data_IF_600152527935
#
_entry.id   IF_600152527935
#
_cell.length_a   1.000
_cell.length_b   1.000
_cell.length_c   1.000
_cell.angle_alpha   90.00
_cell.angle_beta   90.00
_cell.angle_gamma   90.00
#
_symmetry.space_group_name_H-M   'P 1'
#
loop_
_entity.id
_entity.type
_entity.pdbx_description
1 polymer ?
#
# COMPACT_ATOMS: atom_id res chain seq x y z
N UNK A 1 0.21 -20.88 -10.52
CA UNK A 1 -0.48 -19.99 -9.68
C UNK A 1 -1.71 -19.75 -10.31
N UNK A 2 -2.85 -19.42 -9.83
CA UNK A 2 -4.14 -19.22 -10.34
C UNK A 2 -4.53 -17.89 -11.21
N UNK A 3 -4.63 -17.49 -12.26
CA UNK A 3 -5.11 -15.90 -12.55
C UNK A 3 -6.06 -15.37 -11.75
N UNK A 4 -5.14 -14.02 -11.45
CA UNK A 4 -6.02 -13.10 -10.79
C UNK A 4 -7.12 -12.40 -11.65
N UNK A 5 -8.32 -12.54 -10.97
CA UNK A 5 -9.62 -12.48 -11.41
C UNK A 5 -10.07 -11.11 -10.58
N UNK A 6 -11.09 -10.44 -11.37
CA UNK A 6 -11.78 -9.33 -10.66
C UNK A 6 -13.38 -10.13 -10.91
N UNK A 7 -13.86 -10.17 -9.64
CA UNK A 7 -15.31 -10.43 -9.27
C UNK A 7 -16.44 -9.12 -9.76
N UNK A 8 -17.35 -9.44 -9.77
CA UNK A 8 -18.12 -8.46 -10.35
C UNK A 8 -19.88 -8.69 -9.55
N UNK A 9 -20.29 -7.79 -8.36
CA UNK A 9 -21.53 -7.76 -7.67
C UNK A 9 -22.54 -6.97 -8.05
N UNK A 10 -23.73 -6.99 -8.35
CA UNK A 10 -24.71 -6.20 -8.69
C UNK A 10 -25.32 -6.15 -7.44
N UNK A 11 -25.40 -4.69 -7.06
CA UNK A 11 -26.32 -4.16 -5.77
C UNK A 11 -26.24 -5.19 -4.55
N UNK A 12 -25.27 -5.14 -4.43
CA UNK A 12 -24.08 -5.65 -2.89
C UNK A 12 -24.10 -4.19 -1.98
N UNK A 13 -23.68 -4.30 -0.68
CA UNK A 13 -23.52 -3.85 -0.19
C UNK A 13 -22.37 -4.31 0.57
N UNK A 14 -21.32 -2.85 1.26
CA UNK A 14 -20.12 -2.41 1.99
C UNK A 14 -20.83 -2.71 3.52
N UNK A 15 -20.49 -3.78 4.30
CA UNK A 15 -20.45 -3.21 5.32
C UNK A 15 -19.14 -2.58 6.08
N UNK A 16 -19.39 -1.18 7.21
CA UNK A 16 -18.12 -0.84 7.50
C UNK A 16 -17.82 -1.35 8.55
N UNK A 17 -16.69 -0.95 8.80
CA UNK A 17 -15.88 -1.60 10.16
C UNK A 17 -16.49 -1.82 10.84
N UNK A 18 -16.64 -2.72 11.73
CA UNK A 18 -16.68 -3.31 13.08
C UNK A 18 -15.94 -3.83 14.00
N UNK A 19 -15.19 -3.60 14.70
CA UNK A 19 -14.28 -3.97 16.03
C UNK A 19 -14.57 -5.44 16.30
N UNK A 20 -14.30 -6.49 16.23
CA UNK A 20 -14.27 -7.68 16.89
C UNK A 20 -13.69 -8.09 17.63
N UNK A 21 -14.50 -8.07 19.18
CA UNK A 21 -13.70 -8.47 20.37
C UNK A 21 -13.17 -9.53 20.61
N UNK A 22 -13.06 -10.13 19.61
CA UNK A 22 -12.12 -11.94 19.63
C UNK A 22 -11.38 -11.91 19.05
N UNK A 23 -10.31 -11.15 18.83
CA UNK A 23 -9.07 -10.66 18.34
C UNK A 23 -8.51 -10.55 17.00
N UNK A 24 -9.39 -10.87 15.80
CA UNK A 24 -9.19 -10.44 14.59
C UNK A 24 -8.83 -8.80 14.22
N UNK A 25 -8.61 -8.19 13.21
CA UNK A 25 -8.84 -6.86 13.07
C UNK A 25 -9.83 -5.94 12.89
N UNK A 26 -11.15 -7.30 12.69
CA UNK A 26 -12.53 -6.21 12.80
C UNK A 26 -13.17 -6.95 11.77
N UNK A 27 -14.58 -7.18 11.87
CA UNK A 27 -15.59 -6.89 10.89
C UNK A 27 -15.60 -6.27 9.59
N UNK A 28 -16.46 -6.69 9.20
CA UNK A 28 -17.11 -6.11 7.48
C UNK A 28 -16.85 -6.73 6.72
N UNK A 29 -16.99 -6.05 5.48
CA UNK A 29 -16.50 -6.34 4.23
C UNK A 29 -18.29 -6.16 3.01
N UNK A 30 -18.17 -7.34 2.14
CA UNK A 30 -19.35 -6.94 0.82
C UNK A 30 -20.42 -8.57 1.15
N UNK A 31 -21.65 -7.79 1.19
CA UNK A 31 -22.98 -8.72 1.15
C UNK A 31 -23.15 -8.62 -0.54
N UNK A 32 -23.84 -9.90 -0.78
CA UNK A 32 -24.31 -9.78 -2.12
C UNK A 32 -25.78 -9.20 -1.83
N UNK A 33 -26.76 -9.25 -3.09
CA UNK A 33 -27.52 -8.86 -3.16
C UNK A 33 -28.94 -8.90 -2.19
N UNK A 34 -28.12 -10.60 -2.05
CA UNK A 34 -29.35 -11.51 -0.98
C UNK A 34 -29.14 -11.49 0.54
N UNK A 35 -28.07 -10.54 0.95
CA UNK A 35 -27.49 -10.48 2.21
C UNK A 35 -26.38 -11.04 2.53
N UNK A 36 -25.87 -12.58 1.91
CA UNK A 36 -24.71 -13.07 2.43
C UNK A 36 -23.70 -12.54 2.28
N UNK A 37 -22.67 -12.53 2.94
CA UNK A 37 -21.32 -12.57 3.20
C UNK A 37 -20.44 -13.41 1.82
N UNK A 38 -19.91 -12.33 1.05
CA UNK A 38 -19.34 -12.63 0.17
C UNK A 38 -17.16 -12.81 0.37
N UNK A 39 -17.17 -14.18 1.00
CA UNK A 39 -15.82 -14.59 1.27
C UNK A 39 -15.21 -13.94 0.13
N UNK A 40 -15.09 -13.55 -0.73
CA UNK A 40 -13.97 -13.04 -1.94
C UNK A 40 -13.37 -11.45 -1.24
N UNK A 41 -14.34 -10.76 -0.52
CA UNK A 41 -14.16 -9.69 0.48
C UNK A 41 -13.30 -9.69 1.87
N UNK A 42 -13.14 -11.07 2.33
CA UNK A 42 -12.13 -11.08 3.16
C UNK A 42 -11.23 -10.91 3.35
N UNK A 43 -10.61 -10.23 4.01
CA UNK A 43 -8.51 -10.11 3.71
C UNK A 43 -8.12 -11.24 4.63
N UNK A 44 -7.33 -12.45 4.20
CA UNK A 44 -6.63 -13.46 4.85
C UNK A 44 -4.78 -12.97 4.27
N UNK A 45 -4.79 -12.25 5.86
CA UNK A 45 -3.91 -11.60 6.15
C UNK A 45 -2.85 -12.24 7.17
N UNK A 46 -3.04 -13.34 7.76
CA UNK A 46 -2.34 -13.98 8.25
C UNK A 46 -2.34 -13.06 9.93
N UNK A 47 -1.71 -12.47 10.98
CA UNK A 47 -1.81 -11.57 11.57
C UNK A 47 -2.76 -10.36 11.36
N UNK A 48 -3.07 -10.19 9.99
CA UNK A 48 -4.03 -8.72 9.47
C UNK A 48 -5.10 -9.74 9.10
N UNK A 49 -6.00 -10.39 9.84
CA UNK A 49 -7.22 -11.24 8.82
C UNK A 49 -8.25 -10.22 9.16
N UNK A 50 -8.90 -9.74 8.30
CA UNK A 50 -10.60 -8.85 8.33
C UNK A 50 -11.23 -9.61 8.01
N UNK A 51 -12.59 -9.13 7.92
CA UNK A 51 -13.84 -9.10 7.30
C UNK A 51 -14.59 -10.57 7.72
N UNK A 52 -16.22 -10.21 7.65
CA UNK A 52 -17.30 -10.85 8.14
C UNK A 52 -18.50 -10.40 8.42
N UNK A 53 -19.11 -10.87 8.59
CA UNK A 53 -21.07 -10.78 8.73
C UNK A 53 -20.68 -9.83 9.94
N UNK A 54 -21.60 -9.01 10.23
CA UNK A 54 -22.23 -8.85 11.23
C UNK A 54 -23.71 -8.51 11.30
N UNK A 55 -24.60 -8.70 12.62
CA UNK A 55 -25.97 -7.65 12.47
C UNK A 55 -25.87 -6.27 12.41
N UNK A 56 -26.86 -5.46 11.53
CA UNK A 56 -26.79 -4.30 11.65
C UNK A 56 -28.41 -3.48 11.43
N UNK A 57 -28.25 -2.53 11.57
CA UNK A 57 -29.56 -2.11 11.94
C UNK A 57 -29.94 -1.33 9.87
N UNK A 58 -30.88 -2.37 9.35
CA UNK A 58 -31.52 -2.50 7.91
C UNK A 58 -31.77 -1.09 7.58
N UNK A 59 -32.33 -0.19 8.67
CA UNK A 59 -33.03 1.06 8.66
C UNK A 59 -32.02 2.19 8.31
N UNK A 60 -31.00 2.27 8.50
CA UNK A 60 -29.31 3.22 8.24
C UNK A 60 -28.81 3.03 6.67
N UNK A 61 -29.34 2.15 6.23
CA UNK A 61 -28.94 1.23 4.69
C UNK A 61 -28.91 2.29 3.77
N UNK A 62 -27.53 3.00 3.13
CA UNK A 62 -27.49 3.98 2.18
C UNK A 62 -27.45 3.40 1.03
N UNK A 63 -28.14 3.75 -0.47
CA UNK A 63 -28.44 3.17 -1.59
C UNK A 63 -27.01 4.15 -2.32
N UNK A 64 -26.40 3.95 -3.01
CA UNK A 64 -25.38 4.64 -4.35
C UNK A 64 -25.77 4.12 -5.41
N UNK A 65 -25.60 4.65 -6.26
CA UNK A 65 -25.61 4.10 -8.25
C UNK A 65 -24.51 3.56 -8.37
N UNK A 66 -23.62 4.23 -7.86
CA UNK A 66 -22.07 4.81 -8.24
C UNK A 66 -21.63 3.39 -8.21
N UNK A 67 -20.83 2.88 -9.19
CA UNK A 67 -20.25 1.86 -9.46
C UNK A 67 -18.86 1.61 -8.64
N UNK A 68 -17.97 0.59 -7.81
CA UNK A 68 -16.84 0.50 -6.68
C UNK A 68 -16.09 -0.56 -6.84
N UNK A 69 -14.84 -0.11 -6.93
CA UNK A 69 -13.94 -1.18 -5.96
C UNK A 69 -13.97 -1.16 -5.04
N UNK A 70 -14.02 -2.38 -4.19
CA UNK A 70 -13.32 -2.80 -3.24
C UNK A 70 -12.14 -2.64 -2.64
N UNK A 71 -11.60 -1.92 -2.04
CA UNK A 71 -10.03 -1.87 -1.46
C UNK A 71 -10.12 -2.41 -0.55
N UNK A 72 -11.22 -2.53 0.26
CA UNK A 72 -10.98 -3.14 1.60
C UNK A 72 -10.55 -2.63 3.18
N UNK A 73 -9.94 -3.73 4.40
CA UNK A 73 -9.68 -2.71 5.50
C UNK A 73 -8.75 -2.20 5.36
N UNK A 74 -8.47 -0.47 5.63
CA UNK A 74 -7.44 0.28 5.48
C UNK A 74 -6.74 0.45 7.07
N UNK A 75 -5.83 -0.65 7.21
CA UNK A 75 -5.08 -0.19 8.91
C UNK A 75 -4.67 0.81 8.34
N UNK A 76 -4.99 2.31 9.68
CA UNK A 76 -3.92 3.61 9.41
C UNK A 76 -2.50 3.79 9.94
N UNK A 77 -1.57 2.80 8.99
CA UNK A 77 -0.22 2.26 9.22
C UNK A 77 0.57 2.30 7.85
N UNK A 78 1.62 3.37 7.28
CA UNK A 78 2.04 3.20 6.50
C UNK A 78 2.45 1.78 5.90
N UNK A 79 3.74 1.97 7.00
CA UNK A 79 4.12 0.17 6.16
C UNK A 79 3.13 -1.16 5.94
N UNK A 80 2.30 -1.31 7.27
CA UNK A 80 0.83 -1.90 6.86
C UNK A 80 0.12 -1.69 5.48
N UNK A 81 0.07 -0.15 5.00
CA UNK A 81 -0.38 0.26 3.69
C UNK A 81 0.41 -0.66 2.68
N UNK A 82 1.85 -0.85 2.20
CA UNK A 82 2.41 -1.03 1.08
C UNK A 82 2.81 -2.15 1.48
N UNK A 83 2.20 -3.24 2.07
CA UNK A 83 2.35 -4.51 2.41
C UNK A 83 0.94 -5.39 2.57
N UNK A 84 -0.12 -4.72 3.11
CA UNK A 84 -1.05 -5.32 3.59
C UNK A 84 -2.88 -5.09 2.93
N UNK A 85 -2.21 -3.59 2.51
CA UNK A 85 -3.83 -3.02 2.31
C UNK A 85 -4.08 -3.08 0.74
N UNK A 86 -2.90 -2.62 0.56
CA UNK A 86 -3.08 -2.98 -1.40
C UNK A 86 -3.06 -3.68 -2.03
N UNK A 87 -3.29 -4.73 -1.68
CA UNK A 87 -3.26 -5.99 -2.22
C UNK A 87 -4.36 -6.45 -3.59
N UNK A 88 -5.37 -5.44 -3.22
CA UNK A 88 -6.58 -5.38 -4.29
C UNK A 88 -6.62 -4.21 -5.59
N UNK A 89 -5.21 -3.51 -5.41
CA UNK A 89 -5.00 -2.65 -6.35
C UNK A 89 -4.32 -2.52 -7.92
N UNK A 90 -4.02 -4.09 -7.54
CA UNK A 90 -3.41 -4.42 -9.15
C UNK A 90 -4.36 -4.50 -10.22
N UNK A 91 -5.27 -3.94 -10.40
CA UNK A 91 -5.52 -3.60 -11.79
C UNK A 91 -5.25 -2.36 -12.34
N UNK A 92 -5.26 -1.25 -11.53
CA UNK A 92 -5.04 0.00 -11.36
C UNK A 92 -3.59 0.29 -11.96
N UNK A 93 -2.83 -0.83 -11.86
CA UNK A 93 -0.94 -1.20 -11.98
C UNK A 93 -1.09 -0.96 -13.80
N UNK A 94 -1.69 -1.62 -14.84
CA UNK A 94 -2.46 -1.67 -15.71
C UNK A 94 -3.06 -0.73 -16.27
N UNK A 95 -2.28 0.23 -17.33
CA UNK A 95 -2.97 1.71 -17.98
C UNK A 95 -3.35 1.15 -19.31
N UNK A 96 -3.86 -0.37 -19.72
CA UNK A 96 -4.72 -0.74 -20.65
C UNK A 96 -6.47 -0.74 -19.93
N UNK A 97 -6.17 -0.90 -18.40
CA UNK A 97 -7.72 -0.85 -17.81
C UNK A 97 -8.43 0.06 -17.89
N UNK A 98 -9.38 0.45 -18.46
CA UNK A 98 -10.33 2.01 -18.11
C UNK A 98 -11.14 1.45 -16.99
N UNK A 99 -10.66 2.35 -16.04
CA UNK A 99 -11.33 1.89 -14.73
C UNK A 99 -11.63 3.75 -14.07
N UNK A 100 -11.82 4.22 -15.12
CA UNK A 100 -12.46 5.85 -14.46
C UNK A 100 -13.80 6.14 -13.93
N UNK A 101 -14.55 5.22 -14.15
CA UNK A 101 -16.04 5.54 -13.96
C UNK A 101 -16.30 4.63 -12.26
N UNK A 102 -15.22 3.82 -11.61
CA UNK A 102 -15.12 3.18 -10.63
C UNK A 102 -14.63 4.46 -9.45
N UNK A 103 -15.52 4.28 -8.23
CA UNK A 103 -15.02 4.97 -7.14
C UNK A 103 -14.06 3.85 -6.17
N UNK A 104 -13.23 3.83 -5.54
CA UNK A 104 -12.72 3.45 -4.12
C UNK A 104 -13.26 3.20 -2.73
N UNK A 105 -13.67 2.34 -3.16
CA UNK A 105 -14.35 1.98 -1.47
C UNK A 105 -13.94 1.50 -0.45
N UNK A 106 -13.27 1.83 0.67
CA UNK A 106 -11.99 1.43 1.67
C UNK A 106 -13.26 1.43 2.78
N UNK A 107 -13.21 0.44 4.09
CA UNK A 107 -13.71 0.76 5.28
C UNK A 107 -12.33 0.70 6.72
N UNK A 108 -12.40 1.53 7.49
CA UNK A 108 -11.72 1.52 8.02
C UNK A 108 -11.54 2.21 9.88
N UNK A 109 -11.16 1.99 10.85
CA UNK A 109 -11.69 2.84 11.56
C UNK A 109 -11.28 4.63 12.11
N UNK A 110 -10.84 4.80 10.39
CA UNK A 110 -10.43 6.34 10.56
C UNK A 110 -10.99 6.74 9.25
N UNK A 111 -11.16 7.76 8.58
CA UNK A 111 -12.44 8.28 7.57
C UNK A 111 -11.27 8.93 6.62
N UNK A 112 -9.59 8.45 6.64
CA UNK A 112 -8.96 8.98 5.56
C UNK A 112 -7.57 8.17 5.64
N UNK A 113 -7.24 8.41 4.60
CA UNK A 113 -6.08 7.69 4.26
C UNK A 113 -4.68 8.72 4.70
N UNK A 114 -3.07 8.39 5.02
CA UNK A 114 -2.37 9.61 5.14
C UNK A 114 -2.21 9.93 3.57
N UNK A 115 -1.27 11.34 4.19
CA UNK A 115 -1.22 11.99 2.55
C UNK A 115 -0.21 11.08 1.68
N UNK A 116 0.64 10.33 1.97
CA UNK A 116 1.22 9.53 0.94
C UNK A 116 0.92 8.26 0.60
N UNK A 117 -0.03 8.19 1.30
CA UNK A 117 -1.50 6.72 0.64
C UNK A 117 -2.01 7.96 -0.78
N UNK A 118 -3.12 9.38 -0.37
CA UNK A 118 -3.05 9.85 -1.89
C UNK A 118 -2.02 10.26 -2.82
N UNK A 119 -0.75 10.62 -2.19
CA UNK A 119 0.39 10.49 -3.35
C UNK A 119 0.95 9.33 -4.35
N UNK A 120 0.30 8.33 -3.70
CA UNK A 120 0.43 6.65 -4.14
C UNK A 120 -0.77 6.38 -4.67
N UNK A 121 -2.34 6.83 -4.42
CA UNK A 121 -2.93 6.99 -5.55
C UNK A 121 -2.86 7.98 -6.80
N UNK A 122 -2.36 8.70 -6.45
CA UNK A 122 -2.23 10.06 -7.49
C UNK A 122 -1.43 9.47 -8.70
N UNK A 123 0.05 8.55 -8.18
CA UNK A 123 0.77 8.42 -8.53
C UNK A 123 0.04 6.79 -9.99
N UNK A 124 -0.62 6.38 -9.51
CA UNK A 124 -1.76 5.59 -10.20
C UNK A 124 -2.58 5.94 -11.24
N UNK A 125 -2.56 7.74 -11.00
CA UNK A 125 -3.66 8.43 -11.90
C UNK A 125 -5.07 8.15 -11.24
N UNK A 126 -4.97 7.82 -9.84
CA UNK A 126 -6.75 8.05 -8.86
C UNK A 126 -6.83 9.24 -8.25
N UNK A 127 -7.48 10.12 -9.19
CA UNK A 127 -7.80 11.38 -8.16
C UNK A 127 -8.27 10.89 -6.34
N UNK A 128 -8.27 11.92 -5.70
CA UNK A 128 -8.57 11.67 -4.25
C UNK A 128 -10.15 11.78 -4.21
N UNK A 129 -10.94 12.39 -4.71
CA UNK A 129 -12.30 12.84 -5.14
C UNK A 129 -12.52 11.03 -5.49
N UNK A 130 -12.36 9.99 -6.07
CA UNK A 130 -13.07 8.84 -6.55
C UNK A 130 -11.97 7.69 -4.86
N UNK A 131 -11.78 8.17 -4.15
CA UNK A 131 -11.28 7.32 -2.87
C UNK A 131 -12.64 7.99 -1.67
N UNK A 132 -13.64 6.67 -1.10
CA UNK A 132 -14.82 7.16 -0.53
C UNK A 132 -15.02 6.00 0.95
N UNK A 133 -14.98 6.76 1.73
CA UNK A 133 -14.95 6.03 3.12
C UNK A 133 -16.43 5.29 3.26
N UNK A 134 -16.34 3.94 3.87
CA UNK A 134 -17.91 3.69 4.15
C UNK A 134 -17.92 3.51 5.98
N UNK A 135 -18.76 4.31 6.28
CA UNK A 135 -19.09 4.72 7.30
C UNK A 135 -20.38 3.88 7.66
N UNK A 136 -21.51 3.60 7.11
CA UNK A 136 -22.64 2.96 7.36
C UNK A 136 -22.70 2.24 5.70
N UNK A 137 -23.87 1.33 6.29
CA UNK A 137 -23.84 0.07 5.26
C UNK A 137 -24.48 0.91 3.81
N UNK A 138 -23.68 0.60 2.89
CA UNK A 138 -23.98 0.88 1.69
C UNK A 138 -24.20 0.58 0.71
N UNK A 139 -25.21 0.30 -0.12
CA UNK A 139 -25.99 -0.70 -1.51
C UNK A 139 -24.81 0.48 -2.58
N UNK A 140 -24.44 -0.79 -3.67
CA UNK A 140 -23.92 0.48 -4.75
C UNK A 140 -24.84 -0.04 -6.16
N UNK A 141 -24.48 0.30 -7.15
CA UNK A 141 -24.81 -0.19 -8.21
C UNK A 141 -23.92 -1.63 -8.91
N UNK A 142 -23.15 -1.70 -8.52
CA UNK A 142 -21.42 -2.64 -8.96
C UNK A 142 -20.58 -2.23 -7.85
N UNK A 143 -20.39 -3.41 -7.74
CA UNK A 143 -19.11 -3.62 -6.01
C UNK A 143 -18.16 -4.77 -7.10
N UNK A 144 -17.22 -4.28 -7.81
CA UNK A 144 -15.86 -5.11 -8.31
C UNK A 144 -14.47 -5.15 -7.19
N UNK A 145 -14.35 -6.85 -7.07
CA UNK A 145 -13.60 -7.31 -5.97
C UNK A 145 -12.36 -8.15 -6.64
N UNK A 146 -11.36 -7.35 -7.30
CA UNK A 146 -10.33 -7.97 -7.18
C UNK A 146 -9.63 -9.24 -6.47
N UNK A 147 -9.54 -10.32 -6.41
CA UNK A 147 -8.38 -11.19 -5.74
C UNK A 147 -7.31 -10.69 -5.39
N UNK A 148 -6.72 -11.10 -4.32
CA UNK A 148 -5.37 -10.81 -3.53
C UNK A 148 -4.36 -10.97 -3.97
N UNK A 149 -3.46 -10.04 -4.44
CA UNK A 149 -2.35 -10.73 -5.57
C UNK A 149 -1.42 -10.55 -4.28
N UNK A 150 -1.56 -11.21 -2.80
CA UNK A 150 -0.48 -12.25 -2.44
C UNK A 150 -1.32 -13.24 -1.40
N UNK A 151 -0.52 -14.10 -0.68
CA UNK A 151 -1.10 -15.53 -0.27
C UNK A 151 -0.43 -14.61 1.26
N UNK A 152 -1.59 -15.51 2.15
CA UNK A 152 -1.23 -14.77 3.39
C UNK A 152 -0.06 -15.83 4.16
N UNK A 153 0.08 -15.63 5.17
CA UNK A 153 1.34 -16.01 6.35
C UNK A 153 1.25 -17.08 6.93
N UNK A 154 1.54 -18.17 7.02
CA UNK A 154 3.25 -17.90 6.68
C UNK A 154 3.38 -18.23 5.07
N UNK A 155 4.46 -17.79 4.90
CA UNK A 155 5.16 -18.14 3.19
C UNK A 155 4.19 -17.36 2.50
N UNK A 156 4.26 -16.05 2.54
CA UNK A 156 3.73 -14.80 1.69
C UNK A 156 4.79 -14.75 0.44
N UNK A 157 3.97 -14.81 -0.48
CA UNK A 157 4.19 -14.27 -1.82
C UNK A 157 3.75 -13.29 -2.74
N UNK A 158 4.06 -12.60 -3.51
CA UNK A 158 3.48 -11.73 -4.07
C UNK A 158 3.25 -11.69 -5.60
N UNK A 159 1.94 -11.50 -6.24
CA UNK A 159 1.98 -11.60 -7.61
C UNK A 159 2.58 -10.83 -8.72
N UNK A 160 3.12 -10.74 -9.92
CA UNK A 160 3.99 -10.29 -10.47
C UNK A 160 3.03 -8.90 -10.77
N UNK A 161 1.81 -8.76 -10.80
CA UNK A 161 0.84 -7.08 -10.88
C UNK A 161 0.98 -6.58 -9.96
N UNK A 162 0.98 -7.14 -8.21
CA UNK A 162 0.96 -6.50 -7.02
C UNK A 162 2.56 -5.37 -7.70
N UNK A 163 4.25 -6.12 -8.19
CA UNK A 163 5.04 -5.37 -8.30
C UNK A 163 4.59 -4.54 -9.40
N UNK A 164 4.15 -4.65 -10.48
CA UNK A 164 3.55 -3.83 -11.91
C UNK A 164 3.49 -2.72 -11.40
N UNK A 165 2.04 -2.63 -10.22
CA UNK A 165 1.48 -1.52 -9.70
C UNK A 165 2.49 -0.60 -8.80
N UNK A 166 3.40 -0.88 -8.25
CA UNK A 166 4.46 0.15 -7.94
C UNK A 166 5.81 0.25 -8.95
N UNK A 167 6.02 -0.26 -9.72
CA UNK A 167 6.57 0.16 -10.67
C UNK A 167 5.93 1.22 -11.53
N UNK A 168 4.98 1.35 -11.88
CA UNK A 168 3.81 2.37 -12.61
C UNK A 168 4.38 3.44 -11.41
N UNK A 169 4.03 3.24 -9.98
CA UNK A 169 4.16 4.72 -8.79
C UNK A 169 5.71 5.49 -9.44
N UNK A 170 6.67 4.39 -9.17
CA UNK A 170 7.86 4.57 -9.26
C UNK A 170 8.03 5.47 -10.60
N UNK A 171 7.61 5.30 -11.98
CA UNK A 171 7.88 5.50 -12.88
C UNK A 171 7.41 7.06 -13.32
N UNK A 172 6.13 7.23 -12.53
CA UNK A 172 5.07 8.59 -12.31
C UNK A 172 5.83 9.23 -11.18
N UNK A 173 6.33 9.33 -10.51
CA UNK A 173 7.19 10.02 -9.55
C UNK A 173 8.65 10.38 -9.68
N UNK A 174 9.31 9.11 -10.45
CA UNK A 174 10.51 9.86 -10.78
C UNK A 174 10.92 10.75 -12.47
N UNK A 175 9.66 10.62 -13.14
CA UNK A 175 9.77 11.66 -14.25
C UNK A 175 9.32 13.06 -13.67
N UNK A 176 9.39 13.00 -12.38
CA UNK A 176 8.65 14.54 -12.29
C UNK A 176 9.57 14.92 -10.53
N UNK A 177 10.63 13.87 -10.37
CA UNK A 177 11.19 14.16 -9.01
C UNK A 177 12.79 13.26 -9.56
N UNK A 178 13.60 14.48 -10.01
CA UNK A 178 14.96 14.39 -10.11
C UNK A 178 15.98 14.31 -8.65
N UNK A 179 17.17 13.64 -8.83
CA UNK A 179 18.24 13.29 -7.75
C UNK A 179 18.26 15.11 -7.12
N UNK A 180 18.69 15.88 -8.04
CA UNK A 180 19.27 17.48 -7.77
C UNK A 180 17.80 17.92 -7.03
N UNK A 181 16.50 17.62 -6.86
CA UNK A 181 15.53 18.52 -6.55
C UNK A 181 15.34 18.11 -5.38
N UNK A 182 15.64 16.90 -4.79
CA UNK A 182 15.54 16.10 -3.74
C UNK A 182 16.86 16.89 -2.43
N UNK A 183 18.35 16.40 -2.94
CA UNK A 183 19.11 17.37 -2.68
C UNK A 183 19.09 19.13 -2.68
N UNK A 184 18.43 19.41 -3.30
CA UNK A 184 18.34 20.91 -2.53
C UNK A 184 17.30 20.86 -1.46
N UNK A 185 16.03 20.02 -1.11
CA UNK A 185 15.84 20.35 0.14
C UNK A 185 16.24 19.29 1.64
N UNK A 186 17.41 18.49 1.06
CA UNK A 186 17.82 17.38 1.94
C UNK A 186 19.02 17.65 2.10
N UNK A 187 20.26 17.97 1.59
CA UNK A 187 21.61 17.90 1.03
C UNK A 187 21.72 16.54 0.30
N UNK A 188 22.98 16.50 0.38
CA UNK A 188 23.46 15.32 -0.48
C UNK A 188 22.37 13.59 -0.19
N UNK A 189 21.82 13.13 -0.70
CA UNK A 189 21.09 11.57 -0.51
C UNK A 189 21.89 10.40 -0.94
N UNK A 190 23.15 10.60 -1.36
CA UNK A 190 24.09 9.63 -1.52
C UNK A 190 23.71 8.11 -0.41
N UNK A 191 24.32 8.66 0.85
CA UNK A 191 24.19 7.76 2.44
C UNK A 191 22.95 8.20 2.85
N UNK A 192 21.97 7.46 3.17
CA UNK A 192 20.82 8.08 3.96
C UNK A 192 20.94 7.27 5.16
N UNK A 193 20.50 7.67 6.32
CA UNK A 193 19.98 7.06 7.25
C UNK A 193 18.48 7.97 8.07
N UNK A 194 18.16 6.76 7.86
CA UNK A 194 16.24 6.86 7.89
C UNK A 194 16.28 6.61 9.90
N UNK A 195 16.14 7.84 10.41
CA UNK A 195 16.32 8.09 11.64
C UNK A 195 14.96 7.73 12.41
N UNK A 196 14.51 7.09 13.68
CA UNK A 196 13.32 7.06 14.68
C UNK A 196 13.34 8.20 15.55
N UNK A 197 14.15 9.26 15.57
CA UNK A 197 14.73 10.12 16.99
C UNK A 197 13.84 10.94 16.41
N UNK A 198 13.33 11.29 16.03
CA UNK A 198 12.34 12.21 15.35
C UNK A 198 10.86 11.93 15.49
N UNK A 199 10.40 10.85 15.76
CA UNK A 199 9.08 9.97 15.69
C UNK A 199 9.02 9.84 17.37
N UNK A 200 7.90 10.56 18.02
CA UNK A 200 7.83 11.03 19.26
C UNK A 200 7.15 9.24 19.76
N UNK A 201 6.19 8.30 19.02
CA UNK A 201 6.03 7.21 19.91
C UNK A 201 7.07 6.26 19.69
N UNK A 202 8.47 6.19 18.84
CA UNK A 202 9.90 5.89 19.34
C UNK A 202 10.35 5.97 20.64
N UNK A 203 10.51 7.35 20.19
CA UNK A 203 11.32 8.27 21.86
C UNK A 203 10.69 7.57 22.60
N UNK A 204 9.34 7.20 22.98
CA UNK A 204 9.05 6.88 24.76
C UNK A 204 9.05 5.30 24.33
N UNK A 205 9.61 4.48 23.52
CA UNK A 205 9.61 2.91 23.71
C UNK A 205 11.12 2.12 23.11
N UNK A 206 11.83 3.18 22.88
CA UNK A 206 13.36 3.03 22.31
C UNK A 206 14.17 3.79 22.83
N UNK A 207 15.24 3.06 23.14
CA UNK A 207 16.56 3.96 23.98
C UNK A 207 17.64 4.06 22.88
N UNK A 208 18.60 5.05 23.13
CA UNK A 208 19.91 5.53 22.20
C UNK A 208 19.75 5.54 20.87
N UNK A 209 18.35 6.17 20.29
CA UNK A 209 17.93 6.93 19.41
C UNK A 209 19.51 7.95 18.34
N UNK A 210 19.09 8.60 19.54
CA UNK A 210 20.47 9.91 19.50
C UNK A 210 21.58 9.43 19.21
N UNK A 211 22.41 8.12 19.74
CA UNK A 211 23.67 7.74 19.83
C UNK A 211 24.07 7.11 18.46
N UNK A 212 22.77 6.47 18.21
CA UNK A 212 22.63 5.84 16.76
C UNK A 212 22.88 7.14 15.81
N UNK A 213 21.54 7.74 15.95
CA UNK A 213 22.21 8.87 14.35
C UNK A 213 23.63 9.80 14.32
N UNK A 214 24.21 10.08 15.88
CA UNK A 214 25.56 10.57 15.80
C UNK A 214 26.73 9.81 15.57
N UNK A 215 26.20 8.14 15.88
CA UNK A 215 27.25 7.05 15.27
C UNK A 215 26.78 7.00 13.42
N UNK A 216 25.60 7.35 13.19
CA UNK A 216 25.96 7.11 11.76
C UNK A 216 25.96 8.47 10.88
N UNK A 217 25.99 9.73 11.42
CA UNK A 217 26.42 10.99 11.11
C UNK A 217 27.56 11.38 10.84
N UNK A 218 28.49 10.70 12.10
CA UNK A 218 30.15 10.30 11.99
C UNK A 218 30.42 9.27 10.64
N UNK A 219 29.41 8.29 9.99
CA UNK A 219 30.14 7.46 9.53
C UNK A 219 29.60 8.08 7.88
N UNK A 220 29.25 9.71 8.22
CA UNK A 220 28.93 10.11 6.13
C UNK A 220 27.68 10.21 6.24
N UNK A 221 26.52 9.41 7.02
CA UNK A 221 24.81 9.55 6.73
C UNK A 221 23.95 10.91 6.94
N UNK A 222 23.47 11.17 5.84
CA UNK A 222 22.89 12.08 5.99
C UNK A 222 21.64 11.82 6.79
N UNK A 223 21.02 12.20 8.04
CA UNK A 223 20.01 11.76 9.02
C UNK A 223 18.41 12.32 8.49
N UNK A 224 17.42 11.42 7.83
CA UNK A 224 16.17 11.87 7.60
C UNK A 224 15.52 11.12 7.94
N UNK A 225 14.47 11.95 8.44
CA UNK A 225 13.03 11.31 9.31
C UNK A 225 12.04 10.83 8.49
N UNK A 226 11.50 9.66 7.83
CA UNK A 226 10.63 9.44 6.73
C UNK A 226 9.29 9.89 6.87
N UNK A 227 8.85 10.13 8.03
CA UNK A 227 7.54 10.27 8.27
C UNK A 227 7.91 11.69 8.29
N UNK A 228 8.37 12.80 7.54
CA UNK A 228 8.62 14.27 7.50
C UNK A 228 8.93 14.40 5.76
N UNK A 229 8.96 13.02 5.44
CA UNK A 229 9.18 13.24 3.62
C UNK A 229 7.90 12.86 3.20
N UNK A 230 7.60 13.76 2.16
CA UNK A 230 6.63 13.23 1.31
C UNK A 230 6.93 12.15 0.38
N UNK A 231 5.96 10.94 -0.58
CA UNK A 231 5.57 10.00 -0.48
C UNK A 231 7.31 9.83 -1.82
N UNK A 232 6.89 11.02 -2.87
CA UNK A 232 7.99 11.22 -4.15
C UNK A 232 9.53 11.88 -3.24
N UNK A 233 9.86 12.03 -2.40
CA UNK A 233 11.03 12.30 -2.11
C UNK A 233 11.41 10.39 -1.29
N UNK A 234 10.62 9.85 -0.51
CA UNK A 234 11.30 8.38 0.34
C UNK A 234 11.23 7.95 -1.58
N UNK A 235 10.71 7.68 -2.55
CA UNK A 235 10.89 7.05 -3.77
C UNK A 235 12.12 7.36 -4.35
N UNK A 236 12.30 8.58 -4.51
CA UNK A 236 13.86 9.18 -4.74
C UNK A 236 14.73 8.64 -4.38
N UNK A 237 14.57 9.01 -3.00
CA UNK A 237 15.73 8.70 -2.11
C UNK A 237 15.94 6.89 -2.22
N UNK A 238 15.09 6.17 -2.35
CA UNK A 238 15.16 5.15 -2.43
C UNK A 238 15.70 4.13 -3.49
N UNK A 239 15.88 5.40 -4.65
CA UNK A 239 16.11 4.56 -6.05
C UNK A 239 17.76 5.67 -6.73
N UNK A 240 17.88 6.60 -6.04
CA UNK A 240 19.28 7.44 -6.52
C UNK A 240 20.27 7.17 -5.27
N UNK A 241 19.81 7.04 -3.96
CA UNK A 241 21.02 6.79 -2.83
C UNK A 241 21.94 5.69 -3.15
N UNK A 242 23.23 5.65 -2.79
CA UNK A 242 23.78 4.27 -2.84
C UNK A 242 23.90 3.55 -1.63
N UNK A 243 23.56 4.18 -0.52
CA UNK A 243 23.27 3.31 0.84
C UNK A 243 22.33 3.85 1.55
N UNK A 244 21.49 2.97 1.95
CA UNK A 244 20.50 3.24 2.75
C UNK A 244 20.48 2.54 3.81
N UNK A 245 20.83 3.04 5.28
CA UNK A 245 20.19 2.15 6.51
C UNK A 245 18.97 2.47 7.54
N UNK A 246 18.94 2.11 8.04
CA UNK A 246 17.33 2.27 8.90
C UNK A 246 17.55 1.23 9.68
N UNK A 247 16.75 1.07 10.87
CA UNK A 247 16.34 0.00 11.99
C UNK A 247 15.49 -0.88 11.50
N UNK A 248 15.29 -1.94 12.15
CA UNK A 248 14.53 -2.82 11.42
C UNK A 248 12.58 -2.59 12.28
N UNK A 249 11.98 -3.08 11.54
CA UNK A 249 10.42 -2.75 11.59
C UNK A 249 10.09 -2.18 10.42
N UNK A 250 8.89 -1.67 10.54
CA UNK A 250 8.86 -0.94 8.82
C UNK A 250 9.14 -0.03 7.78
N UNK A 251 9.84 0.52 8.35
CA UNK A 251 10.75 1.47 7.75
C UNK A 251 11.53 0.63 6.10
N UNK A 252 12.12 -0.24 6.92
CA UNK A 252 12.52 -1.21 5.32
C UNK A 252 11.84 -1.92 4.33
N UNK A 253 10.45 -1.75 4.72
CA UNK A 253 9.31 -1.75 3.61
C UNK A 253 9.36 -1.21 2.38
N UNK A 254 9.93 -0.10 2.55
CA UNK A 254 10.17 1.16 1.55
C UNK A 254 11.20 0.63 0.56
N UNK A 255 11.93 -0.82 0.13
CA UNK A 255 12.15 -1.50 -0.11
C UNK A 255 11.76 -1.63 -2.02
N UNK A 256 10.40 -2.00 -1.48
CA UNK A 256 9.86 -2.55 -2.61
C UNK A 256 9.79 -1.11 -3.47
N UNK A 257 9.96 0.28 -3.43
CA UNK A 257 9.72 1.15 -4.45
C UNK A 257 11.63 1.29 -5.19
N UNK A 258 12.58 0.60 -4.30
CA UNK A 258 13.60 0.74 -5.03
C UNK A 258 13.73 -0.78 -6.49
N UNK A 259 14.49 0.48 -7.60
CA UNK A 259 14.39 -0.22 -8.67
C UNK A 259 16.29 -0.70 -8.93
N UNK A 260 17.03 -0.70 -8.15
CA UNK A 260 18.73 -0.83 -8.17
C UNK A 260 18.46 -2.30 -7.89
N UNK A 261 18.19 -3.10 -8.95
CA UNK A 261 18.23 -4.25 -9.24
C UNK A 261 19.89 -4.22 -8.82
N UNK A 262 20.21 -5.54 -8.09
CA UNK A 262 21.05 -6.17 -8.07
C UNK A 262 20.93 -6.80 -9.78
N UNK A 263 21.99 -6.61 -10.35
CA UNK A 263 22.10 -7.20 -11.59
C UNK A 263 22.61 -8.44 -11.29
N UNK A 264 21.98 -9.44 -10.76
CA UNK A 264 21.92 -10.62 -10.82
C UNK A 264 23.00 -11.02 -11.98
N UNK A 265 24.10 -11.27 -11.98
CA UNK A 265 25.30 -11.53 -13.42
C UNK A 265 24.82 -12.72 -13.58
N UNK A 266 24.12 -13.09 -14.87
CA UNK A 266 24.03 -14.22 -15.10
C UNK A 266 24.61 -14.19 -16.99
N UNK A 267 25.98 -14.65 -16.00
CA UNK A 267 27.29 -14.78 -17.58
C UNK A 267 26.48 -15.72 -18.37
N UNK A 268 25.51 -15.60 -18.89
CA UNK A 268 25.10 -16.29 -20.26
C UNK A 268 25.56 -15.93 -21.55
N UNK A 269 27.06 -15.25 -21.78
CA UNK A 269 27.60 -14.97 -23.15
C UNK A 269 27.59 -16.66 -23.65
N UNK A 270 26.68 -16.56 -24.48
CA UNK A 270 26.81 -17.84 -25.56
C UNK A 270 28.32 -17.25 -26.38
N UNK A 271 29.44 -17.80 -26.51
CA UNK A 271 30.59 -17.66 -27.57
C UNK A 271 30.09 -18.87 -28.66
N UNK A 272 29.62 -18.97 -29.30
CA UNK A 272 29.32 -19.25 -30.75
C UNK A 272 30.88 -19.21 -31.42
N UNK A 273 31.51 -19.94 -31.25
CA UNK A 273 32.60 -19.85 -32.26
C UNK A 273 32.01 -21.05 -33.46
N UNK A 274 32.67 -19.75 -34.64
CA UNK A 274 32.24 -20.08 -36.03
C UNK A 274 33.77 -19.72 -36.86
N UNK A 275 34.06 -20.71 -37.34
CA UNK A 275 35.51 -21.01 -38.05
C UNK A 275 36.60 -20.94 -37.40
#
# INVERSE_FOLDING_TARGET
MNELIVKKYSNAIILPYKRDPRGTTGLGGVLDSNGNFIEDSYCHGGRFEHGGFYEWNKSILKKSNEKVFYFGYFLPHWGHFLIDCLGRMWPFGDNKNDLSDYKIAFISNQSAFYPNCYDFFAALGIDKSRIIWIDVPTQFAEIQIPAMSYTPEPGRFFYPQYIDMFNRVIDSILAKTPKSSVEKRYGTIDKVYFTRSQFNNALSREVGLKVIDSVMRNGGFNILAPEKLSLADQVAIWNYASEIACINGTIPLNVIFNRNRCTCGGGGGGGGVNH
#
